data_IF_369306823331
#
_entry.id   IF_369306823331
#
_cell.length_a   1.000
_cell.length_b   1.000
_cell.length_c   1.000
_cell.angle_alpha   90.00
_cell.angle_beta   90.00
_cell.angle_gamma   90.00
#
_symmetry.space_group_name_H-M   'P 1'
#
loop_
_entity.id
_entity.type
_entity.pdbx_description
1 polymer ?
#
# COMPACT_ATOMS: atom_id res chain seq x y z
N UNK A 1 9.42 -17.22 2.83
CA UNK A 1 10.08 -15.62 3.67
C UNK A 1 8.91 -15.46 4.83
N UNK A 2 9.23 -15.04 5.80
CA UNK A 2 8.52 -15.05 7.25
C UNK A 2 7.35 -14.34 6.56
N UNK A 3 6.27 -14.89 6.97
CA UNK A 3 4.74 -14.24 6.94
C UNK A 3 4.88 -13.10 8.30
N UNK A 4 4.32 -11.60 7.46
CA UNK A 4 4.45 -10.63 8.39
C UNK A 4 3.86 -10.65 9.78
N UNK A 5 4.22 -10.47 10.53
CA UNK A 5 3.16 -10.53 11.90
C UNK A 5 1.77 -10.22 11.87
N UNK A 6 0.75 -10.22 12.75
CA UNK A 6 -0.19 -9.18 12.51
C UNK A 6 0.25 -7.75 12.52
N UNK A 7 0.57 -7.44 14.06
CA UNK A 7 1.30 -6.40 14.34
C UNK A 7 2.08 -5.66 13.36
N UNK A 8 3.18 -6.55 12.37
CA UNK A 8 3.84 -5.55 11.42
C UNK A 8 3.14 -4.91 10.43
N UNK A 9 2.38 -5.89 9.75
CA UNK A 9 0.85 -5.44 8.59
C UNK A 9 0.58 -4.35 9.64
N UNK A 10 -0.25 -4.75 10.67
CA UNK A 10 -1.16 -3.26 11.22
C UNK A 10 -0.38 -1.92 11.44
N UNK A 11 0.88 -2.01 11.86
CA UNK A 11 1.73 -0.96 12.15
C UNK A 11 2.13 -0.82 10.45
N UNK A 12 2.55 -1.51 9.70
CA UNK A 12 2.93 -0.62 8.40
C UNK A 12 1.58 -0.25 7.38
N UNK A 13 0.48 -0.74 7.50
CA UNK A 13 -0.89 -0.02 7.25
C UNK A 13 -1.01 0.89 8.05
N UNK A 14 -1.28 1.25 9.12
CA UNK A 14 -1.25 2.38 9.60
C UNK A 14 -0.55 3.78 9.47
N UNK A 15 0.43 3.24 8.91
CA UNK A 15 1.50 4.55 8.61
C UNK A 15 0.96 4.84 7.55
N UNK A 16 0.55 3.80 6.29
CA UNK A 16 -0.05 4.25 5.06
C UNK A 16 -1.57 4.74 4.77
N UNK A 17 -2.45 4.08 5.87
CA UNK A 17 -3.71 4.33 6.46
C UNK A 17 -3.89 5.84 7.17
N UNK A 18 -3.69 7.02 6.89
CA UNK A 18 -4.02 8.31 6.82
C UNK A 18 -5.42 8.78 7.82
N UNK A 19 -5.98 8.04 7.58
CA UNK A 19 -7.56 8.59 7.45
C UNK A 19 -7.86 7.16 8.68
N UNK A 20 -6.99 6.25 9.28
CA UNK A 20 -7.62 5.08 9.27
C UNK A 20 -8.91 4.66 9.44
N UNK A 21 -8.97 4.35 8.21
CA UNK A 21 -10.47 3.94 7.86
C UNK A 21 -10.31 2.41 7.62
N UNK A 22 -9.30 1.95 8.00
CA UNK A 22 -8.92 0.75 7.70
C UNK A 22 -9.05 0.14 5.88
N UNK A 23 -9.08 0.78 5.39
CA UNK A 23 -8.46 0.31 3.98
C UNK A 23 -7.69 1.61 3.72
N UNK A 24 -6.60 1.23 2.67
CA UNK A 24 -5.39 2.14 1.95
C UNK A 24 -6.00 2.64 0.64
N UNK A 25 -6.26 3.63 0.46
CA UNK A 25 -6.92 4.15 -1.18
C UNK A 25 -5.78 4.33 -1.77
N UNK A 26 -5.67 4.32 -3.00
CA UNK A 26 -4.54 4.96 -3.75
C UNK A 26 -4.27 6.17 -3.70
N UNK A 27 -5.19 7.20 -3.15
CA UNK A 27 -4.44 8.49 -2.92
C UNK A 27 -3.81 8.43 -1.81
N UNK A 28 -3.81 7.91 -0.82
CA UNK A 28 -3.20 7.32 0.34
C UNK A 28 -1.82 7.06 -0.12
N UNK A 29 -1.44 6.26 -0.40
CA UNK A 29 -0.62 5.49 -0.77
C UNK A 29 0.20 6.01 -1.78
N UNK A 30 -0.21 6.97 -2.69
CA UNK A 30 0.22 8.34 -3.72
C UNK A 30 1.01 9.12 -2.12
N UNK A 31 0.15 9.42 -1.98
CA UNK A 31 0.46 10.72 -0.92
C UNK A 31 1.73 10.21 0.74
N UNK A 32 2.05 8.63 0.56
CA UNK A 32 2.58 8.30 1.19
C UNK A 32 4.12 8.21 0.57
N UNK A 33 3.96 7.66 -0.37
CA UNK A 33 5.16 6.58 -1.67
C UNK A 33 5.97 7.88 -1.78
N UNK A 34 5.13 8.99 -2.53
CA UNK A 34 5.45 10.66 -2.92
C UNK A 34 6.73 11.14 -2.69
N UNK A 35 6.60 11.74 -1.29
CA UNK A 35 7.88 12.31 -0.86
C UNK A 35 8.53 11.80 0.03
N UNK A 36 8.73 10.07 0.31
CA UNK A 36 9.32 9.37 0.58
C UNK A 36 10.14 9.08 -0.78
N UNK A 37 9.80 9.08 -1.67
CA UNK A 37 10.62 8.95 -3.08
C UNK A 37 11.70 10.17 -3.52
N UNK A 38 10.94 10.83 -3.31
CA UNK A 38 11.66 12.54 -4.00
C UNK A 38 12.69 13.16 -3.10
N UNK A 39 12.03 12.72 -1.30
CA UNK A 39 13.28 12.60 -0.47
C UNK A 39 14.86 11.46 -0.64
N UNK A 40 14.01 10.23 -1.97
CA UNK A 40 15.25 9.35 -2.18
C UNK A 40 15.78 10.13 -3.29
N UNK A 41 15.42 10.96 -4.23
CA UNK A 41 15.79 11.42 -5.17
C UNK A 41 15.29 10.58 -6.53
N UNK A 42 14.37 9.41 -6.15
CA UNK A 42 13.82 8.43 -7.08
C UNK A 42 12.80 9.84 -7.76
N UNK A 43 12.60 10.86 -8.48
CA UNK A 43 12.00 11.21 -8.85
C UNK A 43 11.24 10.12 -10.26
N UNK A 44 10.06 10.05 -10.77
CA UNK A 44 9.98 8.51 -11.80
C UNK A 44 8.39 8.97 -11.96
N UNK A 45 7.78 9.21 -12.87
CA UNK A 45 6.44 9.17 -13.47
C UNK A 45 6.06 7.35 -13.60
N UNK A 46 7.15 6.72 -13.30
CA UNK A 46 6.93 5.33 -12.72
C UNK A 46 6.42 5.00 -11.61
N UNK A 47 7.04 5.64 -10.66
CA UNK A 47 6.62 5.71 -9.12
C UNK A 47 4.67 5.41 -9.53
N UNK A 48 4.06 6.34 -9.49
CA UNK A 48 2.40 6.15 -10.02
C UNK A 48 2.02 5.09 -10.34
N UNK A 49 3.00 4.82 -11.61
CA UNK A 49 1.98 3.68 -12.77
C UNK A 49 2.51 2.30 -11.63
N UNK A 50 3.81 2.38 -10.59
CA UNK A 50 3.63 1.27 -10.15
C UNK A 50 3.04 1.09 -8.89
N UNK A 51 2.74 2.10 -8.07
CA UNK A 51 1.84 2.55 -7.20
C UNK A 51 0.26 1.70 -7.77
N UNK A 52 -0.22 2.68 -9.08
CA UNK A 52 -1.76 1.99 -9.42
C UNK A 52 -1.87 0.58 -9.88
N UNK A 53 -0.21 0.06 -10.44
CA UNK A 53 -0.36 -1.15 -10.89
C UNK A 53 0.01 -2.23 -9.64
N UNK A 54 0.46 -2.10 -8.43
CA UNK A 54 0.54 -2.45 -7.60
C UNK A 54 -0.79 -2.23 -6.69
N UNK A 55 -1.89 -1.40 -6.66
CA UNK A 55 -3.27 -1.08 -5.96
C UNK A 55 -3.68 -2.45 -6.59
N UNK A 56 -4.05 -2.15 -7.77
CA UNK A 56 -4.45 -2.64 -8.83
C UNK A 56 -4.23 -4.35 -9.02
N UNK A 57 -3.38 -4.56 -8.77
CA UNK A 57 -2.82 -6.44 -7.90
C UNK A 57 -3.15 -6.64 -7.16
N UNK A 58 -3.72 -6.05 -5.98
CA UNK A 58 -3.92 -6.06 -4.30
C UNK A 58 -5.76 -6.04 -3.93
N UNK A 59 -5.88 -5.08 -5.41
CA UNK A 59 -7.50 -4.85 -4.95
C UNK A 59 -8.10 -5.84 -5.81
N UNK A 60 -8.35 -6.51 -5.03
CA UNK A 60 -9.57 -8.20 -5.63
C UNK A 60 -10.46 -7.57 -5.83
N UNK A 61 -11.10 -6.64 -5.11
CA UNK A 61 -13.02 -6.33 -5.40
C UNK A 61 -12.93 -5.20 -5.83
N UNK A 62 -11.40 -4.61 -7.01
CA UNK A 62 -11.74 -3.47 -7.73
C UNK A 62 -12.37 -2.40 -6.77
N UNK A 63 -12.44 -2.16 -5.77
CA UNK A 63 -13.23 -0.80 -4.82
C UNK A 63 -11.78 0.28 -4.77
N UNK A 64 -10.95 0.33 -5.43
CA UNK A 64 -9.30 1.41 -5.89
C UNK A 64 -9.18 1.53 -4.48
N UNK A 65 -9.18 0.75 -3.39
CA UNK A 65 -8.57 0.71 -1.94
C UNK A 65 -8.46 -0.49 -1.43
N UNK A 66 -7.09 -1.02 -0.50
CA UNK A 66 -6.82 -1.61 -0.48
C UNK A 66 -7.23 -1.95 0.91
N UNK A 67 -8.00 -3.17 1.89
CA UNK A 67 -8.30 -3.46 2.77
C UNK A 67 -7.39 -4.04 3.57
N UNK A 68 -7.25 -4.45 5.07
CA UNK A 68 -6.34 -5.03 5.66
C UNK A 68 -6.41 -6.39 5.38
N UNK A 69 -7.32 -7.10 5.15
CA UNK A 69 -7.69 -8.41 4.88
C UNK A 69 -6.85 -8.58 3.01
N UNK A 70 -6.73 -7.79 2.41
CA UNK A 70 -6.70 -8.14 1.15
C UNK A 70 -4.83 -8.03 1.12
N UNK A 71 -4.23 -7.08 2.01
CA UNK A 71 -2.98 -6.37 2.59
C UNK A 71 -2.33 -7.99 2.82
N UNK A 72 -3.28 -8.34 4.03
CA UNK A 72 -2.38 -9.45 4.63
C UNK A 72 -2.70 -11.11 3.85
N UNK A 73 -3.89 -10.62 2.98
CA UNK A 73 -3.96 -11.95 1.79
C UNK A 73 -2.52 -11.87 0.96
N UNK A 74 -2.13 -10.31 0.57
CA UNK A 74 -1.44 -10.38 -0.03
C UNK A 74 0.18 -11.09 0.49
N UNK A 75 0.40 -10.88 1.42
CA UNK A 75 1.59 -10.58 1.94
C UNK A 75 1.73 -12.29 2.03
N UNK A 76 0.69 -13.08 2.66
CA UNK A 76 0.42 -14.72 3.04
C UNK A 76 0.71 -15.44 1.39
N UNK A 77 0.59 -14.52 0.19
CA UNK A 77 0.23 -15.13 -1.17
C UNK A 77 1.85 -15.27 -1.97
N UNK A 78 2.92 -14.36 -1.28
CA UNK A 78 4.37 -14.26 -1.53
C UNK A 78 5.13 -15.13 -0.67
#
# INVERSE_FOLDING_TARGET
MSALSEEQLRKEFRRIDKDNDGSITIEELRKYYLPMQEMLGIRSEVAEQEIQGLVKRLDSDNNGSISFEEFKLFCSRL
#
